data_IF_767059759535
#
_entry.id   IF_767059759535
#
_cell.length_a   1.000
_cell.length_b   1.000
_cell.length_c   1.000
_cell.angle_alpha   90.00
_cell.angle_beta   90.00
_cell.angle_gamma   90.00
#
_symmetry.space_group_name_H-M   'P 1'
#
loop_
_entity.id
_entity.type
_entity.pdbx_description
1 polymer ?
#
# COMPACT_ATOMS: atom_id res chain seq x y z
N UNK A 1 27.35 -4.59 -19.44
CA UNK A 1 28.83 -3.92 -20.12
C UNK A 1 28.86 -2.53 -19.38
N UNK A 2 28.31 -1.52 -20.45
CA UNK A 2 28.73 -0.29 -19.23
C UNK A 2 28.95 0.30 -17.85
N UNK A 3 27.73 -0.36 -17.06
CA UNK A 3 27.81 -0.16 -15.95
C UNK A 3 29.00 -0.81 -15.26
N UNK A 4 29.84 -1.85 -15.26
CA UNK A 4 30.80 -2.60 -14.79
C UNK A 4 32.03 -1.67 -14.89
N UNK A 5 32.11 -0.79 -16.29
CA UNK A 5 33.09 -0.10 -16.38
C UNK A 5 32.92 0.84 -15.43
N UNK A 6 31.87 1.71 -14.99
CA UNK A 6 32.15 2.97 -14.19
C UNK A 6 32.59 2.26 -12.19
N UNK A 7 32.31 1.56 -11.89
CA UNK A 7 32.52 0.84 -10.68
C UNK A 7 33.58 0.83 -10.62
N UNK A 8 34.38 0.12 -11.38
CA UNK A 8 36.01 -0.02 -11.33
C UNK A 8 37.23 0.55 -11.28
N UNK A 9 36.67 2.15 -11.69
CA UNK A 9 37.30 3.13 -12.29
C UNK A 9 38.28 2.75 -13.51
N UNK A 10 38.36 1.78 -13.91
CA UNK A 10 38.21 0.92 -16.28
C UNK A 10 38.32 1.95 -16.50
N UNK A 11 37.62 3.04 -16.62
CA UNK A 11 36.92 4.20 -17.51
C UNK A 11 38.16 5.26 -17.34
N UNK A 12 38.51 5.66 -16.59
CA UNK A 12 39.38 6.16 -16.12
C UNK A 12 41.07 6.00 -16.96
N UNK A 13 41.10 4.40 -16.56
CA UNK A 13 42.48 3.95 -17.10
C UNK A 13 42.83 3.87 -18.46
N UNK A 14 41.89 3.65 -19.22
CA UNK A 14 41.16 3.29 -20.94
C UNK A 14 40.96 3.50 -21.13
N UNK A 15 41.24 5.44 -21.83
CA UNK A 15 39.84 6.58 -22.18
C UNK A 15 39.65 5.66 -23.47
N UNK A 16 40.04 5.37 -24.12
CA UNK A 16 40.13 4.76 -25.66
C UNK A 16 39.27 4.08 -25.86
N UNK A 17 39.64 2.61 -24.99
CA UNK A 17 38.75 1.65 -25.10
C UNK A 17 37.05 1.94 -24.38
N UNK A 18 37.17 2.91 -23.54
CA UNK A 18 35.61 3.03 -22.88
C UNK A 18 35.01 4.02 -24.07
N UNK A 19 35.71 4.73 -24.99
CA UNK A 19 35.39 5.65 -26.00
C UNK A 19 34.96 4.73 -27.41
N UNK A 20 35.70 3.49 -27.46
CA UNK A 20 35.42 2.79 -28.96
C UNK A 20 33.87 1.83 -27.98
N UNK A 21 33.50 1.04 -26.78
CA UNK A 21 32.90 0.58 -25.88
C UNK A 21 31.48 1.35 -26.72
N UNK A 22 31.46 2.81 -26.31
CA UNK A 22 30.33 3.63 -26.23
C UNK A 22 30.30 3.68 -27.51
N UNK A 23 30.55 4.14 -28.66
CA UNK A 23 30.95 4.44 -30.27
C UNK A 23 30.31 3.26 -30.90
N UNK A 24 30.18 1.91 -30.13
CA UNK A 24 30.07 0.29 -30.46
C UNK A 24 28.70 0.21 -29.82
N UNK A 25 28.47 0.64 -28.82
CA UNK A 25 27.41 0.52 -28.08
C UNK A 25 26.14 1.15 -29.05
N UNK A 26 26.31 2.73 -29.93
CA UNK A 26 25.57 3.56 -30.07
C UNK A 26 25.22 2.95 -31.88
N UNK A 27 26.57 2.35 -32.65
CA UNK A 27 26.84 1.84 -33.71
C UNK A 27 26.16 0.39 -34.32
N UNK A 28 26.30 -0.67 -33.05
CA UNK A 28 25.84 -1.94 -33.03
C UNK A 28 24.22 -1.84 -33.60
N UNK A 29 23.47 -1.70 -32.69
CA UNK A 29 22.20 -1.09 -33.10
C UNK A 29 22.02 -0.79 -34.84
N UNK A 30 22.50 0.65 -35.02
CA UNK A 30 22.41 1.10 -36.34
C UNK A 30 22.43 0.18 -37.26
N UNK A 31 24.32 -0.57 -37.00
CA UNK A 31 24.11 -1.72 -38.09
C UNK A 31 23.06 -2.80 -37.93
N UNK A 32 22.95 -3.09 -36.68
CA UNK A 32 21.87 -4.56 -36.78
C UNK A 32 20.59 -4.01 -37.49
N UNK A 33 19.71 -2.71 -37.54
CA UNK A 33 18.87 -2.45 -38.12
C UNK A 33 19.17 -2.64 -39.49
N UNK A 34 20.10 -1.99 -40.17
CA UNK A 34 20.86 -2.08 -41.11
C UNK A 34 20.70 -2.98 -42.18
N UNK A 35 21.12 -4.75 -40.96
CA UNK A 35 21.48 -5.27 -42.07
C UNK A 35 20.52 -6.27 -42.05
N UNK A 36 19.32 -5.86 -40.95
CA UNK A 36 18.01 -6.22 -41.28
C UNK A 36 17.68 -5.87 -42.43
N UNK A 37 17.45 -4.56 -42.53
CA UNK A 37 17.28 -3.87 -44.06
C UNK A 37 17.80 -4.24 -45.35
N UNK A 38 18.77 -4.85 -45.29
CA UNK A 38 19.34 -5.57 -46.24
C UNK A 38 18.93 -7.11 -46.38
N UNK A 39 18.96 -7.88 -45.64
CA UNK A 39 18.53 -8.69 -45.23
C UNK A 39 16.98 -8.80 -45.70
N UNK A 40 16.24 -8.05 -45.42
CA UNK A 40 14.93 -7.84 -46.05
C UNK A 40 14.73 -8.05 -47.41
N UNK A 41 15.57 -6.71 -48.14
CA UNK A 41 15.73 -6.79 -49.11
C UNK A 41 15.77 -7.91 -50.26
N UNK A 42 16.67 -8.83 -49.67
CA UNK A 42 16.79 -10.07 -50.34
C UNK A 42 15.58 -11.22 -50.08
N UNK A 43 14.91 -10.93 -48.94
CA UNK A 43 14.06 -12.31 -48.90
C UNK A 43 12.55 -12.22 -49.62
N UNK A 44 11.53 -12.97 -49.39
CA UNK A 44 10.42 -13.01 -50.25
C UNK A 44 9.33 -11.42 -49.60
N UNK A 45 8.95 -11.42 -50.40
CA UNK A 45 7.91 -9.79 -49.89
C UNK A 45 7.39 -10.22 -48.70
N UNK A 46 6.76 -8.68 -47.80
CA UNK A 46 6.72 -8.81 -46.59
C UNK A 46 4.87 -9.04 -47.06
N UNK A 47 4.80 -10.06 -46.32
CA UNK A 47 3.07 -9.77 -45.87
C UNK A 47 2.26 -9.23 -45.42
N UNK A 48 2.18 -7.86 -45.60
CA UNK A 48 1.68 -6.78 -45.09
C UNK A 48 0.47 -7.07 -44.40
N UNK A 49 -0.34 -7.78 -44.43
CA UNK A 49 -1.98 -8.40 -44.15
C UNK A 49 -1.77 -9.02 -42.56
N UNK A 50 -0.75 -9.70 -42.99
CA UNK A 50 -0.18 -10.78 -41.44
C UNK A 50 0.28 -9.80 -40.29
N UNK A 51 1.29 -9.47 -41.25
CA UNK A 51 1.81 -8.17 -40.18
C UNK A 51 0.72 -7.53 -39.67
N UNK A 52 -0.16 -6.94 -40.44
CA UNK A 52 -0.78 -5.89 -39.98
C UNK A 52 -1.88 -6.55 -38.63
N UNK A 53 -2.49 -7.87 -39.65
CA UNK A 53 -3.01 -8.89 -38.14
C UNK A 53 -2.13 -9.02 -36.73
N UNK A 54 -0.67 -9.67 -37.24
CA UNK A 54 -0.03 -9.33 -35.55
C UNK A 54 -0.15 -8.61 -34.87
N UNK A 55 0.20 -7.36 -35.68
CA UNK A 55 0.36 -6.15 -34.91
C UNK A 55 -0.99 -5.34 -34.18
N UNK A 56 -2.13 -6.00 -34.74
CA UNK A 56 -3.56 -5.67 -34.29
C UNK A 56 -3.69 -6.35 -32.69
N UNK A 57 -3.06 -7.88 -32.80
CA UNK A 57 -3.19 -9.29 -31.98
C UNK A 57 -2.47 -8.38 -30.56
N UNK A 58 -1.57 -7.86 -31.27
CA UNK A 58 -0.20 -7.41 -29.86
C UNK A 58 -0.65 -6.69 -29.47
N UNK A 59 -0.92 -5.16 -29.85
CA UNK A 59 -1.76 -4.12 -29.35
C UNK A 59 -2.74 -4.16 -28.83
N UNK A 60 -4.02 -5.21 -29.16
CA UNK A 60 -4.98 -5.46 -28.48
C UNK A 60 -4.41 -6.22 -26.62
N UNK A 61 -3.21 -7.04 -27.00
CA UNK A 61 -3.40 -7.97 -26.04
C UNK A 61 -2.48 -7.11 -24.88
N UNK A 62 -1.57 -5.93 -25.07
CA UNK A 62 -0.61 -5.31 -24.40
C UNK A 62 -1.89 -4.31 -23.90
N UNK A 63 -2.96 -3.37 -24.48
CA UNK A 63 -4.19 -2.33 -24.20
C UNK A 63 -4.73 -3.10 -22.98
N UNK A 64 -5.06 -4.76 -23.54
CA UNK A 64 -6.04 -5.45 -22.07
C UNK A 64 -4.77 -5.36 -21.06
N UNK A 65 -3.32 -6.14 -21.22
CA UNK A 65 -2.77 -5.52 -19.82
C UNK A 65 -2.70 -4.50 -19.25
N UNK A 66 -2.23 -3.41 -20.06
CA UNK A 66 -2.74 -1.85 -19.26
C UNK A 66 -3.80 -1.81 -18.72
N UNK A 67 -4.86 -2.11 -19.17
CA UNK A 67 -6.26 -1.93 -18.37
C UNK A 67 -6.28 -2.51 -17.53
N UNK A 68 -5.90 -4.06 -17.49
CA UNK A 68 -5.63 -4.50 -15.63
C UNK A 68 -4.99 -4.06 -14.74
N UNK A 69 -3.70 -3.56 -15.80
CA UNK A 69 -2.73 -3.05 -14.70
C UNK A 69 -3.34 -2.09 -14.12
N UNK A 70 -4.20 -1.11 -14.96
CA UNK A 70 -4.36 0.23 -14.55
C UNK A 70 -5.63 0.33 -13.84
N UNK A 71 -5.80 -0.95 -13.20
CA UNK A 71 -7.27 -1.14 -11.89
C UNK A 71 -7.07 -1.42 -11.00
N UNK A 72 -6.90 -0.54 -9.87
CA UNK A 72 -6.58 -1.34 -8.43
C UNK A 72 -7.31 -2.13 -8.08
N UNK A 73 -7.73 -3.50 -8.14
CA UNK A 73 -8.92 -4.36 -7.55
C UNK A 73 -9.49 -3.94 -5.96
N UNK A 74 -8.78 -3.17 -5.08
CA UNK A 74 -9.01 -2.64 -3.62
C UNK A 74 -10.24 -1.59 -3.91
N UNK A 75 -10.15 -1.04 -5.32
CA UNK A 75 -11.59 -0.14 -5.20
C UNK A 75 -12.41 -0.91 -5.61
N UNK A 76 -12.42 -2.02 -6.15
CA UNK A 76 -13.93 -2.56 -6.34
C UNK A 76 -15.28 -3.02 -5.65
N UNK A 77 -14.34 -3.10 -4.11
CA UNK A 77 -15.35 -3.52 -2.74
C UNK A 77 -15.02 -2.40 -2.17
N UNK A 78 -14.26 -1.26 -2.31
CA UNK A 78 -14.31 0.09 -0.92
C UNK A 78 -15.85 0.41 -0.60
N UNK A 79 -15.85 -0.08 0.66
CA UNK A 79 -16.89 0.71 1.82
C UNK A 79 -16.67 1.89 2.41
N UNK A 80 -17.67 2.66 1.75
CA UNK A 80 -17.15 4.38 2.62
C UNK A 80 -18.21 4.84 3.29
N UNK A 81 -17.84 5.89 4.71
CA UNK A 81 -19.26 6.16 5.43
C UNK A 81 -19.78 7.17 3.84
N UNK A 82 -21.12 7.55 5.09
CA UNK A 82 -22.37 8.23 4.18
C UNK A 82 -22.25 9.73 3.89
N UNK A 83 -21.05 10.33 4.61
CA UNK A 83 -20.53 11.25 4.89
C UNK A 83 -18.88 11.64 4.21
N UNK A 84 -18.40 10.52 3.65
CA UNK A 84 -16.90 10.90 3.41
C UNK A 84 -16.21 10.83 4.42
N UNK A 85 -15.17 11.50 3.73
CA UNK A 85 -13.93 12.61 4.53
C UNK A 85 -14.52 12.95 5.86
N UNK A 86 -15.88 13.75 5.94
CA UNK A 86 -16.35 14.52 6.82
C UNK A 86 -16.44 13.44 8.33
N UNK A 87 -17.01 11.80 8.14
CA UNK A 87 -16.59 11.75 9.00
C UNK A 87 -16.00 10.98 9.90
N UNK A 88 -14.45 11.32 9.66
CA UNK A 88 -13.42 11.26 10.44
C UNK A 88 -12.80 12.64 11.53
N UNK A 89 -13.84 13.37 11.51
CA UNK A 89 -14.18 14.30 12.11
C UNK A 89 -14.79 13.98 13.48
N UNK A 90 -14.23 14.70 14.87
CA UNK A 90 -13.74 16.17 14.51
C UNK A 90 -12.22 15.68 15.16
N UNK A 91 -11.90 14.26 14.48
CA UNK A 91 -10.02 14.01 14.18
C UNK A 91 -9.94 14.15 13.22
N UNK A 92 -8.96 14.61 12.99
CA UNK A 92 -7.91 15.29 12.28
C UNK A 92 -7.44 14.11 10.65
N UNK A 93 -7.35 12.88 11.34
CA UNK A 93 -6.93 11.36 10.41
C UNK A 93 -8.05 11.80 9.27
N UNK A 94 -7.37 11.41 7.88
CA UNK A 94 -7.76 10.92 6.51
C UNK A 94 -7.24 9.92 5.72
N UNK A 95 -8.17 9.25 5.44
CA UNK A 95 -7.75 8.17 4.82
C UNK A 95 -7.61 8.34 3.19
N UNK A 96 -7.18 8.59 2.21
CA UNK A 96 -6.38 8.58 0.60
C UNK A 96 -7.30 8.43 -0.21
N UNK A 97 -8.57 7.83 0.25
CA UNK A 97 -9.59 7.74 -0.33
C UNK A 97 -11.05 8.38 0.47
N UNK A 98 -10.96 8.62 1.46
CA UNK A 98 -12.01 8.88 2.39
C UNK A 98 -12.57 8.52 2.71
N UNK A 99 -12.47 6.70 1.90
CA UNK A 99 -13.73 5.45 2.38
C UNK A 99 -12.89 4.69 3.72
N UNK A 100 -13.85 3.62 4.09
CA UNK A 100 -12.83 3.07 5.46
C UNK A 100 -11.81 2.14 4.76
N UNK A 101 -10.92 1.63 5.97
CA UNK A 101 -9.95 0.60 5.44
C UNK A 101 -10.04 -0.48 5.92
N UNK A 102 -10.56 -2.06 5.12
CA UNK A 102 -10.51 -3.02 6.14
C UNK A 102 -10.14 -3.20 7.36
N UNK A 103 -10.33 -3.99 8.39
CA UNK A 103 -9.83 -4.24 9.92
C UNK A 103 -8.73 -5.40 9.52
N UNK A 104 -9.04 -5.75 8.37
CA UNK A 104 -7.69 -7.14 8.17
C UNK A 104 -6.51 -6.76 7.72
N UNK A 105 -6.86 -5.80 6.77
CA UNK A 105 -5.77 -5.19 6.25
C UNK A 105 -4.98 -4.46 7.20
N UNK A 106 -5.43 -3.53 8.44
CA UNK A 106 -4.77 -3.05 9.78
C UNK A 106 -4.09 -3.89 10.31
N UNK A 107 -4.77 -4.86 10.71
CA UNK A 107 -4.37 -6.24 11.78
C UNK A 107 -3.42 -7.17 10.76
N UNK A 108 -2.25 -6.74 10.55
CA UNK A 108 -0.82 -7.82 9.95
C UNK A 108 -0.08 -8.31 10.69
N UNK A 109 0.09 -7.35 12.04
CA UNK A 109 1.14 -7.77 13.36
C UNK A 109 1.92 -9.01 12.62
N UNK A 110 1.09 -10.04 12.99
CA UNK A 110 1.67 -11.39 13.37
C UNK A 110 2.20 -12.13 11.72
N UNK A 111 1.79 -11.19 10.06
CA UNK A 111 2.61 -11.17 9.22
C UNK A 111 3.85 -10.68 9.44
N UNK A 112 3.97 -9.38 9.91
CA UNK A 112 4.78 -8.56 9.87
C UNK A 112 5.97 -9.44 10.76
N UNK A 113 5.29 -9.81 12.35
CA UNK A 113 6.12 -10.75 13.26
C UNK A 113 7.38 -11.68 12.25
N UNK A 114 6.55 -12.38 11.15
CA UNK A 114 7.88 -13.66 10.78
C UNK A 114 9.07 -13.18 10.14
N UNK A 115 9.41 -12.21 9.78
CA UNK A 115 10.16 -11.34 9.42
C UNK A 115 11.10 -10.15 10.60
N UNK A 116 9.81 -9.82 11.21
CA UNK A 116 10.76 -8.62 12.12
C UNK A 116 10.25 -9.26 13.36
N UNK A 117 10.52 -10.29 13.96
CA UNK A 117 10.34 -10.80 15.51
C UNK A 117 10.83 -9.53 16.38
N UNK A 118 11.89 -9.07 16.51
CA UNK A 118 12.60 -8.38 17.12
C UNK A 118 12.05 -7.29 17.83
N UNK A 119 11.40 -6.51 16.60
CA UNK A 119 11.07 -5.22 16.76
C UNK A 119 8.99 -5.28 16.98
N UNK A 120 8.90 -6.75 16.51
CA UNK A 120 7.17 -7.18 17.42
C UNK A 120 7.13 -6.99 18.47
N UNK A 121 8.45 -8.53 19.06
CA UNK A 121 8.38 -8.07 20.82
C UNK A 121 8.58 -6.51 21.51
N UNK A 122 9.04 -5.62 20.60
CA UNK A 122 9.33 -4.29 21.81
C UNK A 122 8.04 -3.83 21.44
N UNK A 123 7.02 -3.72 20.20
CA UNK A 123 6.05 -3.44 19.85
C UNK A 123 4.90 -3.86 20.95
N UNK A 124 4.90 -5.29 21.15
CA UNK A 124 3.80 -6.11 22.05
C UNK A 124 4.08 -5.32 23.48
N UNK A 125 5.05 -5.13 24.04
CA UNK A 125 5.28 -4.50 25.34
C UNK A 125 4.96 -2.77 25.10
N UNK A 126 4.48 -2.21 24.26
CA UNK A 126 4.87 -0.79 24.23
C UNK A 126 3.46 -0.09 24.57
N UNK A 127 3.30 0.89 25.05
CA UNK A 127 2.25 2.10 25.34
C UNK A 127 1.48 2.00 23.47
N UNK A 128 1.69 2.07 22.42
CA UNK A 128 1.55 1.72 21.15
C UNK A 128 0.65 0.56 21.15
N UNK A 129 0.97 -0.71 21.35
CA UNK A 129 0.30 -1.72 21.42
C UNK A 129 -1.06 -1.63 22.51
N UNK A 130 -0.63 -1.35 23.49
CA UNK A 130 -1.67 -0.80 24.79
C UNK A 130 -2.49 0.75 24.46
N UNK A 131 -2.54 1.48 23.22
CA UNK A 131 -3.05 2.52 23.30
C UNK A 131 -4.70 2.32 23.52
N UNK A 132 -5.47 0.99 22.63
CA UNK A 132 -7.16 0.94 22.52
C UNK A 132 -7.45 0.69 23.82
N UNK A 133 -8.63 -0.23 23.74
CA UNK A 133 -9.80 -0.54 24.76
C UNK A 133 -8.61 -1.40 25.95
N UNK A 134 -7.90 -2.34 25.32
CA UNK A 134 -6.88 -2.75 25.83
C UNK A 134 -5.82 -2.39 26.76
N UNK A 135 -6.44 -0.86 27.35
CA UNK A 135 -5.45 -0.43 28.62
C UNK A 135 -6.47 0.36 29.64
N UNK A 136 -6.45 -0.25 30.58
CA UNK A 136 -7.86 0.25 31.33
C UNK A 136 -7.68 1.68 31.81
N UNK A 137 -7.03 2.60 31.42
CA UNK A 137 -7.12 4.16 31.90
C UNK A 137 -8.00 4.64 30.77
N UNK A 138 -7.13 4.47 29.10
CA UNK A 138 -7.86 5.05 28.00
C UNK A 138 -9.34 4.51 27.80
N UNK A 139 -9.66 2.63 28.05
CA UNK A 139 -10.68 2.61 28.45
C UNK A 139 -11.82 3.06 29.39
N UNK A 140 -11.52 2.99 30.68
CA UNK A 140 -12.82 3.72 31.36
C UNK A 140 -13.02 5.27 30.48
N UNK A 141 -12.11 6.32 30.02
CA UNK A 141 -12.25 7.34 29.27
C UNK A 141 -13.31 7.92 27.98
N UNK A 142 -12.76 6.50 27.32
CA UNK A 142 -13.60 6.62 25.97
C UNK A 142 -14.78 5.90 26.21
N UNK A 143 -15.04 4.93 26.69
CA UNK A 143 -16.52 4.84 27.53
C UNK A 143 -17.40 5.62 28.19
N UNK A 144 -16.90 6.29 28.55
CA UNK A 144 -17.68 7.96 29.59
C UNK A 144 -17.88 8.22 28.47
N UNK A 145 -16.41 9.43 27.65
CA UNK A 145 -16.92 10.12 26.44
C UNK A 145 -17.71 9.37 25.72
N UNK A 146 -17.86 8.24 25.32
CA UNK A 146 -19.02 7.68 24.32
C UNK A 146 -20.36 7.78 24.83
N UNK A 147 -20.47 7.29 26.37
CA UNK A 147 -21.66 7.57 26.97
C UNK A 147 -22.67 8.88 27.49
N UNK A 148 -21.32 9.80 27.43
CA UNK A 148 -21.98 11.15 27.27
C UNK A 148 -22.52 11.91 26.12
N UNK A 149 -21.52 11.26 25.18
CA UNK A 149 -21.88 12.03 23.89
C UNK A 149 -23.02 11.01 23.48
N UNK A 150 -23.53 10.04 23.24
CA UNK A 150 -24.38 9.35 23.10
C UNK A 150 -25.39 10.26 23.89
N UNK A 151 -25.97 10.54 24.98
CA UNK A 151 -26.90 11.24 25.90
C UNK A 151 -26.73 12.51 25.67
N UNK A 152 -25.88 13.38 25.16
CA UNK A 152 -25.79 14.78 24.77
C UNK A 152 -26.56 14.80 23.14
N UNK A 153 -25.87 14.28 22.58
CA UNK A 153 -25.59 14.05 21.44
C UNK A 153 -26.63 13.73 19.96
N UNK A 154 -26.93 12.58 20.94
CA UNK A 154 -27.55 11.15 19.91
C UNK A 154 -26.69 10.75 19.17
N UNK A 155 -25.01 10.26 19.02
CA UNK A 155 -24.18 9.96 18.26
C UNK A 155 -22.75 9.87 18.92
N UNK A 156 -21.97 9.35 18.29
CA UNK A 156 -20.74 9.10 19.28
C UNK A 156 -19.32 9.52 18.84
N UNK A 157 -20.00 10.65 18.04
CA UNK A 157 -19.07 11.55 17.30
C UNK A 157 -17.98 12.34 17.52
N UNK A 158 -18.23 12.65 19.09
CA UNK A 158 -16.99 13.43 19.79
C UNK A 158 -16.11 12.20 20.49
N UNK A 159 -16.18 11.17 20.60
CA UNK A 159 -15.03 9.74 20.82
C UNK A 159 -14.47 9.48 19.83
N UNK A 160 -14.46 10.26 18.60
CA UNK A 160 -13.78 9.99 17.09
C UNK A 160 -12.50 10.66 17.70
N UNK A 161 -12.47 11.76 18.11
CA UNK A 161 -11.23 12.64 18.79
C UNK A 161 -10.34 11.73 19.61
N UNK A 162 -10.79 11.04 20.21
CA UNK A 162 -9.42 9.68 21.13
C UNK A 162 -9.43 8.99 19.99
N UNK A 163 -10.47 8.59 19.16
CA UNK A 163 -10.15 7.17 17.90
C UNK A 163 -8.74 7.57 17.10
N UNK A 164 -8.66 9.22 16.10
CA UNK A 164 -7.64 8.78 15.68
C UNK A 164 -6.44 8.62 16.21
N UNK A 165 -6.12 8.52 17.66
CA UNK A 165 -4.89 8.39 17.67
C UNK A 165 -4.99 6.86 18.49
N UNK A 166 -5.69 6.71 19.18
CA UNK A 166 -5.72 5.46 20.10
C UNK A 166 -6.28 4.05 19.71
N UNK A 167 -7.39 4.29 18.34
CA UNK A 167 -8.33 3.09 18.45
C UNK A 167 -8.07 3.01 16.66
N UNK A 168 -6.90 3.64 15.88
CA UNK A 168 -6.78 3.50 14.18
C UNK A 168 -7.53 2.48 13.83
N UNK A 169 -7.52 0.97 14.07
CA UNK A 169 -8.43 -0.22 13.53
C UNK A 169 -9.56 -0.46 13.71
N UNK A 170 -10.33 -0.17 14.61
CA UNK A 170 -11.98 0.34 14.73
C UNK A 170 -12.03 1.40 14.08
N UNK A 171 -11.50 2.41 14.12
CA UNK A 171 -11.68 3.90 13.42
C UNK A 171 -11.67 4.23 11.88
N UNK A 172 -10.40 3.34 11.19
CA UNK A 172 -10.68 3.19 9.83
C UNK A 172 -10.93 2.38 9.54
N UNK A 173 -11.95 1.30 9.95
CA UNK A 173 -12.84 0.35 9.59
C UNK A 173 -14.49 0.39 9.51
N UNK A 174 -14.34 1.58 10.41
CA UNK A 174 -16.20 1.88 10.75
C UNK A 174 -16.89 1.14 11.75
N UNK A 175 -15.65 0.29 12.30
CA UNK A 175 -16.40 -0.36 13.51
C UNK A 175 -16.61 0.18 14.52
N UNK A 176 -15.63 1.79 15.21
CA UNK A 176 -15.80 2.32 16.19
C UNK A 176 -17.42 3.00 16.39
N UNK A 177 -17.57 3.82 15.29
CA UNK A 177 -19.27 4.43 15.75
C UNK A 177 -20.22 3.38 15.44
N UNK A 178 -20.24 1.85 15.44
CA UNK A 178 -21.59 1.38 15.78
C UNK A 178 -21.63 1.33 17.31
N UNK A 179 -23.25 1.63 17.33
CA UNK A 179 -24.00 1.76 18.50
C UNK A 179 -23.60 0.21 18.83
N UNK A 180 -23.98 -0.81 18.21
CA UNK A 180 -23.59 -2.25 19.03
C UNK A 180 -22.07 -3.09 18.85
N UNK A 181 -21.05 -1.66 18.79
CA UNK A 181 -19.65 -1.62 19.26
C UNK A 181 -19.12 -2.32 20.33
N UNK A 182 -18.56 -3.64 20.41
CA UNK A 182 -18.14 -4.45 21.29
C UNK A 182 -16.79 -4.69 21.84
N UNK A 183 -16.54 -3.52 22.67
CA UNK A 183 -15.12 -2.99 23.06
C UNK A 183 -14.68 -3.72 24.44
N UNK A 184 -15.17 -5.18 23.76
CA UNK A 184 -14.79 -6.73 24.73
C UNK A 184 -14.05 -7.51 23.72
N UNK A 185 -14.99 -7.95 23.29
CA UNK A 185 -14.93 -9.13 22.09
C UNK A 185 -14.79 -8.76 21.21
N UNK A 186 -15.20 -7.56 20.99
CA UNK A 186 -13.93 -7.52 18.80
C UNK A 186 -12.79 -7.00 19.14
N UNK A 187 -12.31 -8.22 17.94
CA UNK A 187 -10.84 -8.39 18.00
C UNK A 187 -10.07 -6.64 17.14
N UNK A 188 -11.26 -5.78 16.67
CA UNK A 188 -10.30 -4.58 16.64
C UNK A 188 -10.67 -3.59 17.89
N UNK A 189 -11.25 -4.08 18.79
CA UNK A 189 -11.17 -3.28 20.27
C UNK A 189 -9.84 -3.19 20.88
N UNK A 190 -9.29 -4.22 20.52
CA UNK A 190 -7.50 -4.99 21.57
C UNK A 190 -6.38 -4.53 20.77
N UNK A 191 -6.30 -4.11 19.17
CA UNK A 191 -5.73 -3.89 18.48
C UNK A 191 -4.38 -2.89 18.18
N UNK A 192 -5.15 -1.57 19.08
CA UNK A 192 -3.87 -0.95 19.53
C UNK A 192 -3.56 0.07 18.05
N UNK A 193 -2.35 0.66 17.86
CA UNK A 193 -1.29 1.43 17.10
C UNK A 193 -1.16 -0.06 16.17
N UNK A 194 -1.27 -0.51 15.32
CA UNK A 194 -0.37 -1.59 14.97
C UNK A 194 0.91 -1.38 13.98
N UNK A 195 1.39 -2.08 12.97
CA UNK A 195 2.35 -2.14 12.62
C UNK A 195 2.05 -1.13 11.54
N UNK A 196 0.96 -1.88 10.28
CA UNK A 196 0.27 -1.20 9.77
C UNK A 196 -0.59 0.13 9.74
N UNK A 197 -0.89 0.76 10.65
CA UNK A 197 -1.18 1.76 11.15
C UNK A 197 -0.06 2.81 11.07
N UNK A 198 0.83 2.26 11.33
CA UNK A 198 2.09 3.27 11.51
C UNK A 198 2.91 3.29 10.25
N UNK A 199 2.87 2.30 9.46
CA UNK A 199 3.55 2.11 8.29
C UNK A 199 2.69 2.58 7.23
N UNK A 200 1.50 2.76 6.90
CA UNK A 200 0.50 3.17 6.15
C UNK A 200 0.37 4.24 6.28
N UNK A 201 1.34 5.40 7.36
CA UNK A 201 0.53 6.87 7.27
C UNK A 201 1.66 7.37 5.79
N UNK A 202 1.16 8.17 4.93
CA UNK A 202 1.86 8.92 3.55
C UNK A 202 2.37 10.22 4.12
N UNK A 203 1.36 10.78 4.69
CA UNK A 203 1.35 12.09 4.90
C UNK A 203 1.03 12.75 6.42
N UNK A 204 1.74 13.51 7.47
CA UNK A 204 1.49 14.40 8.76
C UNK A 204 1.29 15.97 7.62
N UNK A 205 -0.19 15.93 8.13
CA UNK A 205 -0.84 17.12 7.67
C UNK A 205 -0.59 18.75 8.24
N UNK A 206 -0.20 18.57 9.62
CA UNK A 206 -0.38 19.18 10.27
C UNK A 206 0.67 18.91 11.78
N UNK A 207 1.11 19.61 12.74
CA UNK A 207 1.97 19.53 13.78
C UNK A 207 0.47 20.25 15.20
N UNK A 208 -0.94 20.27 14.23
CA UNK A 208 -1.67 20.69 15.66
C UNK A 208 -2.20 19.89 16.82
N UNK A 209 -1.49 18.48 16.78
CA UNK A 209 -1.86 17.25 17.87
C UNK A 209 -3.50 16.88 17.80
N UNK A 210 -4.04 16.33 16.87
CA UNK A 210 -5.40 15.73 16.51
C UNK A 210 -5.16 14.83 15.69
N UNK A 211 -4.58 13.82 15.68
CA UNK A 211 -3.66 12.75 14.44
C UNK A 211 -4.38 13.52 12.98
N UNK A 212 -3.63 14.56 12.96
CA UNK A 212 -3.75 15.00 11.65
C UNK A 212 -2.82 14.66 10.06
N UNK A 213 -2.97 13.49 9.86
CA UNK A 213 -1.92 12.62 9.57
C UNK A 213 -3.29 11.79 8.20
N UNK A 214 -2.16 11.56 6.84
CA UNK A 214 -3.43 10.98 5.88
C UNK A 214 -2.60 9.59 5.61
N UNK A 215 -3.38 8.43 6.09
CA UNK A 215 -3.03 6.75 5.60
C UNK A 215 -3.76 6.12 4.50
N UNK A 216 -3.15 5.63 4.15
CA UNK A 216 -3.73 4.51 2.90
C UNK A 216 -4.06 3.05 3.25
N UNK A 217 -4.49 2.34 2.74
CA UNK A 217 -5.12 1.32 2.93
C UNK A 217 -3.82 0.26 2.10
N UNK A 218 -2.86 -0.62 3.60
CA UNK A 218 -1.33 -0.95 2.97
C UNK A 218 -1.11 -2.01 1.63
N UNK A 219 -0.58 -1.61 0.30
CA UNK A 219 -0.27 -2.68 -0.11
C UNK A 219 0.38 -3.91 0.51
N UNK A 220 -0.18 -4.98 0.62
CA UNK A 220 0.26 -6.36 0.71
C UNK A 220 1.04 -7.32 -0.35
N UNK A 221 1.77 -8.30 -0.10
CA UNK A 221 2.40 -9.10 -1.27
C UNK A 221 1.10 -9.95 -1.19
N UNK A 222 0.66 -10.49 -2.85
CA UNK A 222 -0.30 -11.04 -2.91
C UNK A 222 -0.04 -12.34 -2.30
N UNK A 223 -1.53 -12.71 -2.08
CA UNK A 223 -1.64 -13.65 -0.60
C UNK A 223 -0.81 -13.67 0.77
N UNK A 224 -0.59 -12.70 0.88
CA UNK A 224 0.10 -11.87 2.53
C UNK A 224 -1.36 -12.58 3.51
N UNK A 225 -2.39 -12.51 2.87
CA UNK A 225 -3.93 -12.96 3.88
C UNK A 225 -4.50 -14.57 3.66
N UNK A 226 -3.43 -15.56 3.37
CA UNK A 226 -3.92 -16.76 2.42
C UNK A 226 -3.51 -17.04 3.68
N UNK A 227 -4.96 -18.18 4.08
CA UNK A 227 -4.84 -19.33 5.15
C UNK A 227 -3.72 -20.55 4.08
N UNK A 228 -3.09 -20.62 2.89
CA UNK A 228 -2.92 -21.60 2.54
C UNK A 228 -0.92 -21.36 2.83
N UNK A 229 -0.51 -22.28 3.14
CA UNK A 229 0.51 -22.07 3.61
C UNK A 229 1.58 -21.91 2.83
N UNK A 230 1.39 -22.98 1.22
CA UNK A 230 2.13 -23.11 0.29
C UNK A 230 2.03 -21.48 -0.68
N UNK A 231 0.56 -20.87 -0.34
CA UNK A 231 0.35 -19.45 -1.33
C UNK A 231 1.37 -18.47 -0.27
N UNK A 232 1.90 -18.79 0.97
CA UNK A 232 2.20 -17.68 1.61
C UNK A 232 3.60 -18.06 1.70
N UNK A 233 4.47 -18.86 1.48
CA UNK A 233 5.27 -19.72 1.27
C UNK A 233 6.27 -18.58 -0.37
N UNK A 234 5.26 -18.79 -1.27
CA UNK A 234 6.00 -18.15 -2.21
C UNK A 234 6.07 -16.36 -2.00
N UNK A 235 5.38 -15.86 -0.58
CA UNK A 235 5.82 -14.43 -0.51
C UNK A 235 6.72 -14.40 0.59
N UNK A 236 7.30 -15.42 0.76
CA UNK A 236 8.46 -15.49 2.39
C UNK A 236 9.77 -15.34 1.66
#
# INVERSE_FOLDING_TARGET
LLVGLRTTNTAARLPALTQAIYWAHVAVPLVACWLYWLHRLAGPPIRWRVGLGYVGVAAAAISALVVLHAQDPRRWHERGPEEGARYFEPSLARTTTGNYIPAATLMMDDYCKRCHADAHARWEGSSHHFSSFNNAFYLASVRETRAVSLKRDGDLQAARWCAGCHDPVPFFSGAFDRHDFDDIRDPTAHAGITCTTCHAITHVNSTRGNADYTIEEPLHYPFAASDNEWLQWINS
#
